data_IF_407880864637
#
_entry.id   IF_407880864637
#
_cell.length_a   1.000
_cell.length_b   1.000
_cell.length_c   1.000
_cell.angle_alpha   90.00
_cell.angle_beta   90.00
_cell.angle_gamma   90.00
#
_symmetry.space_group_name_H-M   'P 1'
#
loop_
_entity.id
_entity.type
_entity.pdbx_description
1 polymer ?
#
# COMPACT_ATOMS: atom_id res chain seq x y z
N UNK A 1 52.04 32.93 31.94
CA UNK A 1 50.65 32.24 32.01
C UNK A 1 50.15 31.46 30.73
N UNK A 2 50.80 29.99 30.30
CA UNK A 2 50.34 29.57 29.36
C UNK A 2 48.45 28.97 29.92
N UNK A 3 47.54 29.20 29.41
CA UNK A 3 46.39 28.93 29.22
C UNK A 3 46.38 27.65 28.62
N UNK A 4 45.82 26.64 28.63
CA UNK A 4 45.56 24.82 28.26
C UNK A 4 44.51 24.67 27.49
N UNK A 5 44.25 24.98 26.36
CA UNK A 5 43.42 24.59 25.75
C UNK A 5 42.86 23.33 25.81
N UNK A 6 41.81 22.86 26.02
CA UNK A 6 40.78 21.58 26.11
C UNK A 6 40.77 21.00 25.17
N UNK A 7 41.59 20.27 24.60
CA UNK A 7 41.21 19.27 23.75
C UNK A 7 40.30 18.05 23.78
N UNK A 8 39.01 18.09 23.06
CA UNK A 8 38.10 17.42 22.86
C UNK A 8 38.58 16.10 22.16
N UNK A 9 38.54 15.47 22.46
CA UNK A 9 39.05 13.57 22.23
C UNK A 9 38.27 13.41 20.77
N UNK A 10 39.12 12.72 19.61
CA UNK A 10 37.82 12.71 18.38
C UNK A 10 36.78 10.99 18.90
N UNK A 11 37.58 10.10 20.16
CA UNK A 11 36.83 9.22 20.37
C UNK A 11 35.03 9.55 20.83
N UNK A 12 34.85 10.33 21.88
CA UNK A 12 33.57 10.98 22.17
C UNK A 12 32.73 10.90 20.65
N UNK A 13 33.20 11.89 20.21
CA UNK A 13 32.64 11.66 18.50
C UNK A 13 32.04 11.01 18.00
N UNK A 14 33.31 9.64 17.76
CA UNK A 14 32.64 8.44 17.53
C UNK A 14 32.23 7.58 17.82
N UNK A 15 31.56 7.62 18.77
CA UNK A 15 30.84 6.52 19.99
C UNK A 15 29.93 7.23 20.01
N UNK A 16 29.32 8.53 20.27
CA UNK A 16 28.06 8.65 19.96
C UNK A 16 27.77 8.53 18.44
N UNK A 17 28.46 8.65 17.51
CA UNK A 17 27.73 8.36 15.73
C UNK A 17 27.65 6.59 15.78
N UNK A 18 28.40 5.92 16.12
CA UNK A 18 28.47 4.34 16.30
C UNK A 18 26.79 4.08 17.32
N UNK A 19 26.94 4.82 18.21
CA UNK A 19 25.88 4.82 18.73
C UNK A 19 24.30 4.95 18.34
N UNK A 20 24.27 6.16 17.37
CA UNK A 20 23.44 6.18 16.60
C UNK A 20 22.82 5.36 15.04
N UNK A 21 24.40 4.99 14.78
CA UNK A 21 23.96 3.64 13.47
C UNK A 21 23.83 2.76 13.77
N UNK A 22 23.90 2.25 15.49
CA UNK A 22 23.50 1.34 15.47
C UNK A 22 21.70 0.83 15.74
N UNK A 23 21.59 2.12 16.61
CA UNK A 23 20.16 2.41 16.73
C UNK A 23 19.32 2.62 15.72
N UNK A 24 20.02 3.04 14.46
CA UNK A 24 19.00 3.11 12.87
C UNK A 24 19.23 1.77 12.12
N UNK A 25 19.79 0.72 12.54
CA UNK A 25 19.73 -0.83 11.99
C UNK A 25 17.74 -0.27 11.61
N UNK A 26 18.23 -0.32 10.05
CA UNK A 26 16.51 -0.49 9.23
C UNK A 26 15.69 -2.04 9.78
N UNK A 27 14.55 -1.88 10.14
CA UNK A 27 14.21 -3.12 10.90
C UNK A 27 13.16 -3.45 8.74
N UNK A 28 14.10 -4.34 8.76
CA UNK A 28 13.69 -5.21 7.43
C UNK A 28 13.55 -6.50 7.17
N UNK A 29 12.57 -7.05 6.79
CA UNK A 29 12.07 -8.67 7.32
C UNK A 29 11.16 -8.90 5.80
N UNK A 30 12.03 -9.42 4.96
CA UNK A 30 12.02 -10.08 3.57
C UNK A 30 10.44 -11.33 3.80
N UNK A 31 10.21 -11.60 4.82
CA UNK A 31 9.34 -12.43 5.13
C UNK A 31 7.86 -11.92 4.34
N UNK A 32 7.78 -10.78 5.42
CA UNK A 32 6.91 -9.66 4.98
C UNK A 32 6.26 -9.36 4.10
N UNK A 33 7.36 -8.66 3.25
CA UNK A 33 7.30 -7.99 1.85
C UNK A 33 6.64 -9.35 0.55
N UNK A 34 7.08 -10.84 1.38
CA UNK A 34 6.56 -12.12 0.34
C UNK A 34 5.30 -12.45 0.80
N UNK A 35 4.72 -12.35 1.77
CA UNK A 35 3.48 -12.20 2.45
C UNK A 35 2.51 -11.03 1.03
N UNK A 36 3.27 -9.87 1.59
CA UNK A 36 2.89 -8.47 0.85
C UNK A 36 2.16 -9.00 -0.69
N UNK A 37 3.73 -9.08 -1.18
CA UNK A 37 3.17 -9.43 -2.80
C UNK A 37 2.59 -11.03 -2.56
N UNK A 38 2.15 -11.59 -1.85
CA UNK A 38 1.09 -12.55 -2.13
C UNK A 38 -0.12 -12.21 -2.12
N UNK A 39 -0.66 -11.43 -0.88
CA UNK A 39 -1.52 -10.47 -0.68
C UNK A 39 -2.04 -9.64 -1.83
N UNK A 40 -1.10 -8.91 -2.96
CA UNK A 40 -1.25 -8.11 -4.06
C UNK A 40 -1.75 -8.98 -5.38
N UNK A 41 -1.28 -10.28 -5.42
CA UNK A 41 -1.44 -11.21 -6.52
C UNK A 41 -3.05 -11.80 -6.02
N UNK A 42 -3.32 -11.86 -4.78
CA UNK A 42 -4.71 -12.10 -4.55
C UNK A 42 -5.70 -11.18 -5.13
N UNK A 43 -5.34 -9.77 -4.71
CA UNK A 43 -6.68 -8.76 -4.89
C UNK A 43 -6.15 -8.55 -6.39
N UNK A 44 -4.79 -8.94 -6.91
CA UNK A 44 -4.68 -8.36 -8.69
C UNK A 44 -5.85 -9.79 -9.14
N UNK A 45 -5.67 -10.91 -8.70
CA UNK A 45 -6.61 -11.95 -9.15
C UNK A 45 -7.61 -11.93 -8.84
N UNK A 46 -8.21 -11.72 -8.27
CA UNK A 46 -9.95 -10.75 -7.78
C UNK A 46 -10.90 -9.61 -8.70
N UNK A 47 -9.43 -8.56 -9.13
CA UNK A 47 -9.97 -7.79 -9.54
C UNK A 47 -9.63 -8.10 -11.49
N UNK A 48 -8.60 -8.91 -11.79
CA UNK A 48 -8.64 -8.90 -13.46
C UNK A 48 -8.80 -9.94 -13.76
N UNK A 49 -9.44 -11.31 -13.18
CA UNK A 49 -10.12 -12.41 -13.75
C UNK A 49 -11.25 -12.09 -14.20
N UNK A 50 -11.90 -12.01 -15.45
CA UNK A 50 -13.05 -12.05 -16.15
C UNK A 50 -13.83 -12.81 -15.35
N UNK A 51 -15.01 -12.45 -14.49
CA UNK A 51 -15.83 -13.62 -14.40
C UNK A 51 -17.33 -13.78 -14.76
N UNK A 52 -16.87 -13.52 -16.34
CA UNK A 52 -17.84 -14.34 -17.47
C UNK A 52 -17.04 -15.18 -17.82
N UNK A 53 -18.17 -16.33 -17.77
CA UNK A 53 -17.85 -17.71 -18.72
C UNK A 53 -17.20 -17.62 -20.50
N UNK A 54 -18.12 -16.52 -20.67
CA UNK A 54 -18.09 -16.38 -22.29
C UNK A 54 -16.74 -16.01 -22.85
N UNK A 55 -15.46 -15.58 -22.07
CA UNK A 55 -14.22 -15.24 -21.98
C UNK A 55 -13.15 -16.23 -22.50
N UNK A 56 -13.56 -17.64 -21.20
CA UNK A 56 -12.88 -19.14 -21.22
C UNK A 56 -12.91 -19.63 -22.31
N UNK A 57 -14.97 -19.69 -22.66
CA UNK A 57 -15.13 -20.76 -24.07
C UNK A 57 -14.42 -20.06 -24.64
N UNK A 58 -14.57 -18.64 -25.02
CA UNK A 58 -13.82 -17.96 -26.36
C UNK A 58 -12.03 -18.56 -26.41
N UNK A 59 -11.46 -18.86 -25.14
CA UNK A 59 -10.16 -18.96 -24.90
C UNK A 59 -9.64 -20.74 -24.97
N UNK A 60 -10.83 -21.56 -25.20
CA UNK A 60 -11.25 -22.82 -25.28
C UNK A 60 -10.57 -23.35 -23.90
N UNK A 61 -11.01 -23.07 -23.12
CA UNK A 61 -11.07 -23.70 -21.62
C UNK A 61 -11.74 -24.52 -20.98
N UNK A 62 -11.81 -25.57 -20.50
CA UNK A 62 -12.52 -26.32 -20.09
C UNK A 62 -13.71 -25.79 -19.04
N UNK A 63 -14.63 -25.51 -18.87
CA UNK A 63 -15.35 -25.44 -17.59
C UNK A 63 -14.64 -25.78 -15.89
N UNK A 64 -14.39 -26.73 -15.98
CA UNK A 64 -14.56 -27.22 -14.81
C UNK A 64 -13.29 -26.28 -14.38
N UNK A 65 -11.96 -25.96 -15.06
CA UNK A 65 -10.77 -25.48 -14.96
C UNK A 65 -11.09 -23.80 -15.06
N UNK A 66 -12.43 -23.58 -15.55
CA UNK A 66 -12.75 -22.09 -15.57
C UNK A 66 -13.19 -21.58 -14.46
N UNK A 67 -14.37 -22.62 -14.11
CA UNK A 67 -14.78 -22.60 -12.68
C UNK A 67 -13.70 -22.44 -11.51
N UNK A 68 -12.35 -23.51 -11.63
CA UNK A 68 -11.89 -23.60 -10.79
C UNK A 68 -11.21 -22.05 -10.43
N UNK A 69 -10.31 -21.63 -11.44
CA UNK A 69 -9.83 -20.26 -11.84
C UNK A 69 -10.96 -19.13 -11.12
N UNK A 70 -12.18 -18.61 -11.44
CA UNK A 70 -12.93 -18.26 -11.16
C UNK A 70 -13.45 -18.06 -9.48
N UNK A 71 -13.48 -19.39 -9.18
CA UNK A 71 -13.32 -19.76 -7.35
C UNK A 71 -12.47 -19.10 -6.86
N UNK A 72 -11.60 -19.55 -7.30
CA UNK A 72 -9.83 -19.12 -6.58
C UNK A 72 -9.37 -17.67 -6.68
N UNK A 73 -10.59 -16.80 -7.91
CA UNK A 73 -10.12 -15.53 -7.44
C UNK A 73 -11.19 -15.05 -6.89
N UNK A 74 -12.09 -15.42 -6.75
CA UNK A 74 -13.17 -14.47 -6.00
C UNK A 74 -12.28 -14.77 -4.67
N UNK A 75 -11.54 -16.24 -4.13
CA UNK A 75 -11.44 -15.87 -2.63
C UNK A 75 -9.77 -15.05 -2.86
N UNK A 76 -9.48 -14.56 -3.81
CA UNK A 76 -8.20 -13.32 -3.88
C UNK A 76 -9.04 -12.08 -3.13
N UNK A 77 -10.36 -12.32 -2.83
CA UNK A 77 -10.74 -10.80 -2.10
C UNK A 77 -9.93 -10.62 -0.59
N UNK A 78 -9.54 -12.01 -0.09
CA UNK A 78 -8.95 -11.89 1.36
C UNK A 78 -7.76 -11.87 1.14
N UNK A 79 -7.48 -11.22 0.31
CA UNK A 79 -5.75 -10.43 0.32
C UNK A 79 -5.67 -8.69 0.57
N UNK A 80 -6.78 -8.30 0.92
CA UNK A 80 -7.03 -6.89 1.47
C UNK A 80 -7.06 -7.25 2.84
N UNK A 81 -7.63 -7.97 3.55
CA UNK A 81 -7.54 -8.40 4.74
C UNK A 81 -6.18 -8.33 5.10
N UNK A 82 -5.56 -9.30 4.49
CA UNK A 82 -4.03 -10.14 4.50
C UNK A 82 -2.85 -8.58 4.62
N UNK A 83 -3.13 -7.80 3.64
CA UNK A 83 -2.83 -6.59 3.39
C UNK A 83 -3.00 -5.22 4.59
N UNK A 84 -3.87 -5.17 4.82
CA UNK A 84 -4.56 -4.50 6.47
C UNK A 84 -4.14 -5.04 8.24
N UNK A 85 -3.67 -6.64 7.67
CA UNK A 85 -3.40 -7.14 8.84
C UNK A 85 -1.63 -7.04 9.29
N UNK A 86 -0.85 -6.59 7.58
CA UNK A 86 0.52 -6.50 7.75
C UNK A 86 1.00 -5.17 7.76
N UNK A 87 0.06 -4.36 7.42
CA UNK A 87 0.06 -3.52 7.90
C UNK A 87 0.08 -2.32 8.85
N UNK A 88 -1.10 -3.03 9.39
CA UNK A 88 -1.21 -3.19 11.08
C UNK A 88 -0.07 -2.98 11.61
N UNK A 89 0.70 -4.50 11.59
CA UNK A 89 2.02 -5.17 11.84
C UNK A 89 2.74 -4.30 11.83
N UNK A 90 3.07 -4.03 10.95
CA UNK A 90 4.17 -2.88 10.74
C UNK A 90 4.28 -1.87 11.35
N UNK A 91 3.50 -1.31 11.04
CA UNK A 91 3.20 0.13 11.61
C UNK A 91 3.26 -0.30 13.35
N UNK A 92 2.20 -0.81 14.36
CA UNK A 92 2.80 -0.95 15.44
C UNK A 92 4.00 -0.95 16.04
N UNK A 93 4.81 -2.12 14.91
CA UNK A 93 6.35 -2.87 15.22
C UNK A 93 7.10 -1.36 15.20
N UNK A 94 6.76 -0.70 14.10
CA UNK A 94 7.88 0.09 13.99
C UNK A 94 8.01 1.32 15.02
N UNK A 95 6.08 1.51 15.33
CA UNK A 95 5.59 2.85 16.09
C UNK A 95 6.38 2.31 17.55
N UNK A 96 6.37 1.10 18.28
CA UNK A 96 6.62 0.42 19.44
C UNK A 96 8.48 0.59 19.24
N UNK A 97 9.00 0.05 18.73
CA UNK A 97 10.73 0.17 18.27
C UNK A 97 11.19 1.60 18.81
N UNK A 98 10.40 2.80 17.94
CA UNK A 98 10.63 4.34 17.45
C UNK A 98 10.74 4.71 19.67
N UNK A 99 9.42 4.04 20.30
CA UNK A 99 9.11 4.80 21.64
C UNK A 99 10.17 4.12 22.28
N UNK A 100 10.85 2.67 22.22
CA UNK A 100 11.66 1.99 23.04
C UNK A 100 12.88 2.91 22.95
N UNK A 101 13.60 3.42 21.82
CA UNK A 101 15.08 3.94 21.48
C UNK A 101 14.60 5.18 21.85
N UNK A 102 13.73 5.93 21.11
CA UNK A 102 13.81 7.48 21.57
C UNK A 102 12.97 7.95 22.79
N UNK A 103 12.36 7.55 23.19
CA UNK A 103 11.57 7.82 24.22
C UNK A 103 10.81 8.75 24.50
N UNK A 104 10.12 8.95 23.53
CA UNK A 104 9.07 9.70 22.23
C UNK A 104 8.67 9.44 21.02
N UNK A 105 7.56 9.30 20.55
CA UNK A 105 7.06 9.06 19.14
C UNK A 105 6.76 10.27 18.56
N UNK A 106 7.78 10.80 17.48
CA UNK A 106 7.49 11.51 16.15
C UNK A 106 6.24 11.17 15.23
N UNK A 107 5.02 11.36 15.76
CA UNK A 107 3.76 10.86 15.24
C UNK A 107 3.87 11.75 13.57
N UNK A 108 4.42 13.22 13.05
CA UNK A 108 4.62 14.04 12.57
C UNK A 108 5.39 13.33 11.42
N UNK A 109 6.47 13.07 11.57
CA UNK A 109 7.45 12.35 10.91
C UNK A 109 7.04 11.11 10.29
N UNK A 110 6.28 10.21 11.40
CA UNK A 110 5.74 8.62 11.12
C UNK A 110 4.97 9.39 9.66
N UNK A 111 4.00 10.14 10.17
CA UNK A 111 2.90 10.52 8.47
C UNK A 111 3.46 10.90 7.84
N UNK A 112 4.71 12.16 7.37
CA UNK A 112 5.07 12.64 6.69
C UNK A 112 5.65 11.68 5.39
N UNK A 113 6.50 11.15 6.43
CA UNK A 113 7.30 9.64 5.12
C UNK A 113 5.66 8.50 4.73
N UNK A 114 5.52 8.76 5.18
CA UNK A 114 4.22 7.59 4.83
C UNK A 114 2.94 7.92 3.60
N UNK A 115 2.72 9.22 3.76
CA UNK A 115 1.93 10.18 2.90
C UNK A 115 3.02 10.48 1.30
N UNK A 116 4.50 10.91 2.12
CA UNK A 116 5.32 10.93 0.37
C UNK A 116 5.36 9.88 0.00
N UNK A 117 5.34 8.85 0.57
CA UNK A 117 5.31 7.18 0.00
C UNK A 117 4.33 6.86 -0.95
N UNK A 118 2.94 6.85 -0.05
CA UNK A 118 1.65 6.74 -0.73
C UNK A 118 0.92 7.63 -1.81
N UNK A 119 0.76 8.55 -1.42
CA UNK A 119 0.06 9.93 -2.32
C UNK A 119 0.55 9.62 -3.55
N UNK A 120 1.91 9.80 -3.97
CA UNK A 120 2.79 10.47 -5.28
C UNK A 120 1.74 9.46 -6.37
N UNK A 121 1.88 7.60 -5.72
CA UNK A 121 1.76 6.83 -6.16
C UNK A 121 0.41 6.48 -6.52
N UNK A 122 -0.60 7.08 -5.21
CA UNK A 122 -2.45 6.65 -5.59
C UNK A 122 -2.56 7.69 -7.15
N UNK A 123 -2.22 9.29 -6.98
CA UNK A 123 -2.45 10.30 -7.51
C UNK A 123 -2.05 9.66 -8.84
N UNK A 124 -0.68 9.37 -9.09
CA UNK A 124 -0.31 9.03 -10.28
C UNK A 124 -1.06 7.74 -11.01
N UNK A 125 -1.87 6.70 -10.15
CA UNK A 125 -2.22 5.78 -11.01
C UNK A 125 -3.83 6.22 -11.12
N UNK A 126 -4.59 7.26 -9.86
CA UNK A 126 -5.53 7.96 -10.93
C UNK A 126 -5.34 8.46 -11.77
N UNK A 127 -4.38 9.67 -12.35
CA UNK A 127 -4.78 10.05 -12.93
C UNK A 127 -4.07 9.41 -14.37
N UNK A 128 -2.97 8.62 -14.20
CA UNK A 128 -2.87 7.19 -15.25
C UNK A 128 -4.59 6.82 -15.72
N UNK A 129 -5.62 6.20 -14.49
CA UNK A 129 -6.73 5.61 -15.08
C UNK A 129 -7.64 6.84 -15.30
N UNK A 130 -8.06 7.83 -15.49
CA UNK A 130 -8.23 9.16 -15.81
C UNK A 130 -8.30 9.67 -17.28
N UNK A 131 -7.07 9.24 -17.35
CA UNK A 131 -6.23 9.77 -19.18
C UNK A 131 -6.06 8.76 -19.93
N UNK A 132 -5.59 7.65 -19.66
CA UNK A 132 -4.78 6.20 -20.18
C UNK A 132 -5.55 5.32 -20.21
N UNK A 133 -6.22 5.02 -19.50
CA UNK A 133 -6.89 3.78 -18.90
C UNK A 133 -7.88 3.99 -20.29
N UNK A 134 -8.43 4.83 -20.37
CA UNK A 134 -9.86 4.46 -21.77
C UNK A 134 -9.81 4.54 -22.36
N UNK A 135 -7.68 4.45 -23.11
CA UNK A 135 -7.59 4.30 -24.34
C UNK A 135 -7.14 2.86 -24.68
N UNK A 136 -6.38 2.11 -23.43
CA UNK A 136 -5.49 1.27 -23.37
C UNK A 136 -6.95 -0.24 -22.96
N UNK A 137 -7.60 0.27 -22.22
CA UNK A 137 -8.56 -0.52 -21.16
C UNK A 137 -9.81 -0.85 -22.19
N UNK A 138 -10.62 -1.81 -22.60
CA UNK A 138 -11.89 -2.03 -23.22
C UNK A 138 -13.23 -2.03 -22.02
N UNK A 139 -13.68 -1.04 -22.28
CA UNK A 139 -14.81 -0.75 -20.85
C UNK A 139 -14.80 -0.13 -19.76
N UNK A 140 -13.21 0.45 -20.22
CA UNK A 140 -13.15 1.62 -18.95
C UNK A 140 -14.08 2.68 -18.54
N UNK A 141 -14.45 2.25 -17.56
CA UNK A 141 -15.91 3.58 -17.23
C UNK A 141 -15.51 4.22 -15.72
N UNK A 142 -14.59 5.35 -15.42
CA UNK A 142 -14.73 6.24 -14.57
C UNK A 142 -15.19 7.38 -14.59
N UNK A 143 -16.87 7.14 -14.05
CA UNK A 143 -17.54 8.83 -14.00
C UNK A 143 -16.62 9.57 -13.31
N UNK A 144 -16.85 10.98 -13.55
CA UNK A 144 -15.93 11.90 -12.84
C UNK A 144 -16.71 12.38 -11.09
N UNK A 145 -17.41 11.70 -10.85
CA UNK A 145 -18.15 11.60 -9.17
C UNK A 145 -17.06 10.40 -8.76
N UNK A 146 -16.59 9.45 -9.14
CA UNK A 146 -16.16 8.51 -8.62
C UNK A 146 -14.65 9.03 -8.62
N UNK A 147 -14.11 9.99 -9.73
CA UNK A 147 -12.88 10.61 -9.99
C UNK A 147 -12.56 11.77 -8.91
N UNK A 148 -13.52 12.38 -8.80
CA UNK A 148 -13.56 13.43 -7.14
C UNK A 148 -13.67 12.50 -6.05
N UNK A 149 -14.52 11.50 -5.66
CA UNK A 149 -14.25 10.49 -5.07
C UNK A 149 -13.16 10.05 -3.97
N UNK A 150 -12.34 9.22 -5.41
CA UNK A 150 -10.99 9.08 -4.79
C UNK A 150 -10.19 9.87 -4.89
N UNK A 151 -9.97 11.52 -5.44
CA UNK A 151 -9.09 12.19 -5.40
C UNK A 151 -9.47 13.04 -3.77
N UNK A 152 -10.68 13.14 -3.39
CA UNK A 152 -10.96 12.88 -1.44
C UNK A 152 -10.24 12.10 -0.55
N UNK A 153 -9.79 10.92 -1.27
CA UNK A 153 -9.96 9.48 -0.49
C UNK A 153 -10.88 9.18 0.20
N UNK A 154 -12.02 9.04 -0.51
CA UNK A 154 -13.76 8.60 -0.14
C UNK A 154 -13.91 7.76 -1.16
N UNK A 155 -13.19 6.97 -1.90
CA UNK A 155 -13.21 6.10 -2.42
C UNK A 155 -13.84 4.81 -2.22
N UNK A 156 -14.05 5.02 -1.32
CA UNK A 156 -14.46 3.50 -0.43
C UNK A 156 -16.50 3.59 0.15
N UNK A 157 -16.29 4.78 0.49
CA UNK A 157 -18.13 5.64 0.88
C UNK A 157 -18.55 5.87 -0.94
N UNK A 158 -17.93 5.78 -1.97
CA UNK A 158 -18.57 6.17 -2.83
C UNK A 158 -18.67 4.79 -3.46
N UNK A 159 -17.68 4.08 -3.70
CA UNK A 159 -18.20 1.90 -3.18
C UNK A 159 -19.23 1.24 -2.93
N UNK A 160 -19.48 2.07 -1.24
CA UNK A 160 -20.95 1.74 -0.84
C UNK A 160 -22.18 2.25 -1.51
N UNK A 161 -21.88 4.02 -1.36
CA UNK A 161 -23.13 4.55 -2.19
C UNK A 161 -23.55 4.45 -3.36
N UNK A 162 -22.82 3.90 -4.27
CA UNK A 162 -22.87 3.93 -5.69
C UNK A 162 -22.48 2.36 -6.69
N UNK A 163 -21.77 1.85 -5.55
CA UNK A 163 -21.37 0.39 -6.17
C UNK A 163 -20.10 0.51 -7.01
N UNK A 164 -19.40 -0.53 -7.36
CA UNK A 164 -17.96 -0.30 -7.35
C UNK A 164 -18.17 0.12 -8.85
N UNK A 165 -17.25 1.48 -9.86
CA UNK A 165 -17.10 1.50 -10.74
C UNK A 165 -16.44 0.05 -12.06
N UNK A 166 -16.88 0.05 -12.86
CA UNK A 166 -16.15 -0.48 -14.13
C UNK A 166 -15.03 0.19 -14.63
N UNK A 167 -13.66 -0.26 -13.61
CA UNK A 167 -12.81 0.82 -13.71
C UNK A 167 -11.10 0.23 -13.46
N UNK A 168 -10.28 0.60 -13.73
CA UNK A 168 -9.07 -0.08 -13.24
C UNK A 168 -8.78 0.69 -11.73
N UNK A 169 -9.38 1.67 -11.50
CA UNK A 169 -9.28 2.22 -9.93
C UNK A 169 -9.90 1.59 -9.13
N UNK A 170 -10.47 0.85 -9.42
CA UNK A 170 -11.66 0.16 -8.36
C UNK A 170 -10.55 -0.13 -7.41
N UNK A 171 -9.83 -0.63 -6.93
CA UNK A 171 -8.42 -1.72 -5.95
C UNK A 171 -8.52 0.31 -4.89
N UNK A 172 -8.66 1.41 -5.80
CA UNK A 172 -8.11 2.08 -5.00
C UNK A 172 -8.84 2.75 -3.29
N UNK A 173 -10.81 2.72 -3.66
CA UNK A 173 -11.01 2.30 -2.51
C UNK A 173 -10.25 1.70 -1.09
N UNK A 174 -9.57 0.52 -1.24
CA UNK A 174 -8.88 -0.15 -0.10
C UNK A 174 -8.14 1.04 0.17
N UNK A 175 -7.55 1.84 -0.12
CA UNK A 175 -6.46 2.82 -0.09
C UNK A 175 -6.94 3.90 0.38
N UNK A 176 -8.42 4.45 0.32
CA UNK A 176 -8.92 5.60 0.59
C UNK A 176 -9.34 4.51 2.31
N UNK A 177 -10.08 3.81 2.27
CA UNK A 177 -10.01 3.47 3.62
C UNK A 177 -9.15 3.03 4.35
N UNK A 178 -7.35 3.08 3.92
CA UNK A 178 -6.21 2.53 4.61
C UNK A 178 -5.59 4.02 5.48
N UNK A 179 -5.99 5.07 4.43
CA UNK A 179 -5.50 6.16 4.58
C UNK A 179 -6.71 7.06 6.12
N UNK A 180 -7.71 6.62 6.44
CA UNK A 180 -8.68 7.10 7.05
C UNK A 180 -8.33 6.54 8.32
N UNK A 181 -8.05 5.01 8.47
CA UNK A 181 -7.58 4.03 9.75
C UNK A 181 -6.61 4.52 9.88
N UNK A 182 -5.49 5.70 9.95
CA UNK A 182 -4.40 6.03 10.25
C UNK A 182 -4.60 7.20 10.82
#
# INVERSE_FOLDING_TARGET
>A
MRGQMASGTPEAFGAARQGNAMAMERYYRPELDVLRCFAFLMVFASHTVPGDQSFFRQAHIPPRIADLIVSAAAGGAFGVDLFFTLSSFLITTLLLRESNVCGALDVTAFYLRRVLRILPLYFGFLLAATTLARSLVPDENLPLKYVVAFALLCGNWACVLWGYPHSVATPLWSVSIEEQFY
#
